data_IF_255720268030
#
_entry.id   IF_255720268030
#
_cell.length_a   1.000
_cell.length_b   1.000
_cell.length_c   1.000
_cell.angle_alpha   90.00
_cell.angle_beta   90.00
_cell.angle_gamma   90.00
#
_symmetry.space_group_name_H-M   'P 1'
#
loop_
_entity.id
_entity.type
_entity.pdbx_description
1 polymer ?
#
# COMPACT_ATOMS: atom_id res chain seq x y z
N UNK A 1 -4.57 -5.13 -20.88
CA UNK A 1 -3.98 -4.63 -20.75
C UNK A 1 -3.47 -3.89 -19.29
N UNK A 2 -2.21 -4.72 -18.86
CA UNK A 2 -1.78 -4.49 -17.57
C UNK A 2 -1.64 -3.01 -17.46
N UNK A 3 -1.92 -2.76 -16.38
CA UNK A 3 -2.39 -1.12 -15.41
C UNK A 3 -0.45 -0.84 -15.10
N UNK A 4 -0.21 0.11 -15.16
CA UNK A 4 1.00 0.87 -14.21
C UNK A 4 1.29 0.42 -13.59
N UNK A 5 0.24 0.05 -12.10
CA UNK A 5 0.16 -0.29 -11.14
C UNK A 5 0.89 -2.10 -10.69
N UNK A 6 0.54 -2.37 -11.78
CA UNK A 6 0.51 -4.34 -11.54
C UNK A 6 2.05 -4.32 -12.57
N UNK A 7 1.81 -3.54 -13.43
CA UNK A 7 3.89 -3.85 -13.45
C UNK A 7 4.55 -3.10 -12.85
N UNK A 8 4.27 -2.33 -12.47
CA UNK A 8 5.20 -1.69 -10.98
C UNK A 8 5.12 -3.09 -10.52
N UNK A 9 4.26 -3.63 -10.02
CA UNK A 9 4.50 -4.60 -8.66
C UNK A 9 5.28 -5.48 -8.76
N UNK A 10 4.84 -6.15 -9.86
CA UNK A 10 4.92 -7.79 -10.81
C UNK A 10 6.59 -7.35 -10.76
N UNK A 11 7.25 -6.16 -11.07
CA UNK A 11 8.77 -6.19 -11.17
C UNK A 11 9.50 -6.13 -9.83
N UNK A 12 8.55 -5.34 -8.90
CA UNK A 12 9.91 -5.07 -7.59
C UNK A 12 8.99 -5.86 -6.40
N UNK A 13 7.34 -6.43 -6.31
CA UNK A 13 7.25 -7.33 -5.77
C UNK A 13 6.45 -8.61 -6.18
N UNK A 14 7.03 -9.76 -6.74
CA UNK A 14 7.22 -10.65 -7.47
C UNK A 14 6.00 -11.88 -6.90
N UNK A 15 6.31 -11.41 -5.38
CA UNK A 15 4.93 -12.79 -5.11
C UNK A 15 3.37 -11.78 -4.27
N UNK A 16 3.66 -10.17 -5.02
CA UNK A 16 2.40 -9.84 -5.12
C UNK A 16 1.43 -10.88 -6.17
N UNK A 17 1.52 -11.54 -7.05
CA UNK A 17 0.95 -12.42 -8.03
C UNK A 17 0.39 -12.91 -7.62
N UNK A 18 0.38 -13.67 -5.97
CA UNK A 18 -0.32 -14.97 -5.16
C UNK A 18 -1.34 -14.16 -4.31
N UNK A 19 -1.42 -12.60 -4.47
CA UNK A 19 -2.11 -11.82 -3.78
C UNK A 19 -3.50 -11.45 -4.35
N UNK A 20 -3.28 -11.25 -5.82
CA UNK A 20 -4.41 -10.56 -6.85
C UNK A 20 -4.43 -11.45 -8.02
N UNK A 21 -5.49 -11.90 -7.99
CA UNK A 21 -6.15 -13.28 -8.71
C UNK A 21 -6.94 -12.37 -9.76
N UNK A 22 -6.73 -13.53 -11.31
CA UNK A 22 -6.80 -12.95 -12.51
C UNK A 22 -8.21 -11.99 -12.92
N UNK A 23 -8.99 -12.74 -11.94
CA UNK A 23 -10.83 -12.19 -12.06
C UNK A 23 -10.75 -11.29 -11.42
N UNK A 24 -9.86 -10.31 -10.54
CA UNK A 24 -10.46 -9.20 -10.35
C UNK A 24 -9.96 -8.40 -11.29
N UNK A 25 -8.55 -8.67 -12.30
CA UNK A 25 -8.25 -7.38 -13.36
C UNK A 25 -9.15 -7.03 -14.46
N UNK A 26 -10.16 -7.14 -14.10
CA UNK A 26 -11.19 -6.89 -15.58
C UNK A 26 -11.57 -5.84 -15.80
N UNK A 27 -11.93 -4.73 -15.04
CA UNK A 27 -12.02 -3.14 -15.06
C UNK A 27 -10.48 -2.73 -14.51
N UNK A 28 -9.93 -1.83 -15.41
CA UNK A 28 -8.50 -1.23 -14.39
C UNK A 28 -8.82 -0.12 -13.36
N UNK A 29 -9.63 0.17 -13.24
CA UNK A 29 -9.86 1.12 -12.11
C UNK A 29 -10.37 0.69 -11.25
N UNK A 30 -11.30 -0.48 -11.17
CA UNK A 30 -11.44 -0.99 -10.25
C UNK A 30 -10.52 -2.19 -9.30
N UNK A 31 -9.51 -2.32 -10.48
CA UNK A 31 -8.85 -3.38 -10.46
C UNK A 31 -7.35 -2.57 -9.12
N UNK A 32 -7.11 -1.53 -9.52
CA UNK A 32 -6.27 -0.58 -8.90
C UNK A 32 -6.27 -0.37 -7.80
N UNK A 33 -8.06 -0.30 -7.25
CA UNK A 33 -8.21 0.36 -5.64
C UNK A 33 -8.45 -1.77 -5.01
N UNK A 34 -8.66 -2.73 -5.50
CA UNK A 34 -8.92 -4.10 -5.18
C UNK A 34 -7.26 -4.08 -4.88
N UNK A 35 -6.30 -3.81 -5.43
CA UNK A 35 -4.75 -4.19 -5.35
C UNK A 35 -4.45 -3.53 -4.29
N UNK A 36 -4.04 -2.26 -4.68
CA UNK A 36 -4.41 -1.26 -3.43
C UNK A 36 -4.67 -1.42 -1.99
N UNK A 37 -6.08 -1.87 -2.01
CA UNK A 37 -6.88 -2.09 -0.32
C UNK A 37 -5.84 -4.02 0.01
N UNK A 38 -5.58 -4.43 -1.35
CA UNK A 38 -4.56 -6.08 -0.92
C UNK A 38 -3.23 -5.62 -0.32
N UNK A 39 -2.62 -4.78 -0.99
CA UNK A 39 -1.41 -4.44 -0.64
C UNK A 39 -1.16 -3.86 0.70
N UNK A 40 -2.48 -2.93 1.38
CA UNK A 40 -2.63 -2.61 2.53
C UNK A 40 -2.58 -3.69 3.64
N UNK A 41 -3.64 -4.74 3.54
CA UNK A 41 -3.88 -5.69 4.21
C UNK A 41 -2.16 -6.53 4.19
N UNK A 42 -1.46 -6.78 3.25
CA UNK A 42 -0.34 -7.22 3.49
C UNK A 42 0.68 -6.33 4.41
N UNK A 43 0.47 -5.50 3.99
CA UNK A 43 1.76 -4.72 4.51
C UNK A 43 1.48 -4.73 6.29
N UNK A 44 0.01 -4.34 6.44
CA UNK A 44 -0.45 -4.55 8.03
C UNK A 44 -0.37 -5.71 8.88
N UNK A 45 -0.46 -6.72 7.78
CA UNK A 45 -0.31 -8.28 8.61
C UNK A 45 1.29 -8.48 8.71
N UNK A 46 1.96 -7.62 7.64
CA UNK A 46 3.35 -7.98 7.78
C UNK A 46 4.11 -7.13 9.05
N UNK A 47 3.63 -6.01 8.76
CA UNK A 47 4.13 -5.23 10.34
C UNK A 47 3.66 -5.74 11.24
N UNK A 48 2.48 -6.69 11.85
CA UNK A 48 2.34 -6.59 12.81
C UNK A 48 2.69 -8.45 13.26
N UNK A 49 3.67 -8.69 12.30
CA UNK A 49 3.74 -10.26 12.16
C UNK A 49 4.74 -10.64 13.71
N UNK A 50 5.39 -9.55 14.16
CA UNK A 50 6.81 -10.03 15.04
C UNK A 50 7.97 -10.49 14.58
N UNK A 51 8.40 -10.85 13.25
CA UNK A 51 9.17 -11.29 12.63
C UNK A 51 10.11 -10.31 11.57
N UNK A 52 10.87 -10.10 11.85
CA UNK A 52 11.63 -8.96 11.51
C UNK A 52 11.86 -9.18 9.93
N UNK A 53 11.65 -10.43 8.94
CA UNK A 53 11.89 -10.34 8.03
C UNK A 53 10.53 -10.25 7.02
N UNK A 54 9.18 -10.66 7.78
CA UNK A 54 7.54 -9.99 7.43
C UNK A 54 8.37 -8.36 7.65
N UNK A 55 8.74 -7.81 8.45
CA UNK A 55 8.90 -6.22 8.60
C UNK A 55 9.74 -5.98 7.87
N UNK A 56 10.61 -6.40 7.01
CA UNK A 56 11.00 -6.10 5.81
C UNK A 56 10.52 -6.05 4.50
N UNK A 57 9.89 -6.91 4.15
CA UNK A 57 8.82 -7.13 3.42
C UNK A 57 7.49 -6.40 3.38
N UNK A 58 7.14 -5.68 4.40
CA UNK A 58 6.01 -4.62 4.76
C UNK A 58 6.83 -3.48 4.64
N UNK A 59 8.22 -3.19 4.56
CA UNK A 59 8.82 -1.53 4.13
C UNK A 59 8.86 -1.50 2.86
N UNK A 60 9.46 -2.91 2.17
CA UNK A 60 9.14 -3.10 0.51
C UNK A 60 7.75 -2.83 0.28
N UNK A 61 6.90 -3.28 0.58
CA UNK A 61 5.23 -3.00 -0.02
C UNK A 61 5.18 -1.39 0.22
N UNK A 62 5.66 -0.83 1.23
CA UNK A 62 5.48 0.78 1.03
C UNK A 62 6.37 1.38 0.50
N UNK A 63 7.59 1.19 0.48
CA UNK A 63 8.40 1.70 -0.86
C UNK A 63 7.79 1.63 -2.28
N UNK A 64 7.51 0.46 -2.70
CA UNK A 64 6.82 0.26 -3.98
C UNK A 64 5.79 1.30 -3.92
N UNK A 65 5.03 1.15 -2.90
CA UNK A 65 3.34 2.79 -2.70
C UNK A 65 4.10 3.87 -3.43
N UNK A 66 5.05 4.25 -2.68
CA UNK A 66 5.51 5.30 -2.86
C UNK A 66 6.03 5.33 -3.70
N UNK A 67 6.96 5.01 -5.06
CA UNK A 67 7.19 4.62 -5.80
C UNK A 67 6.07 5.11 -7.05
N UNK A 68 5.08 4.57 -6.89
CA UNK A 68 3.90 4.62 -7.60
C UNK A 68 2.97 5.70 -7.46
N UNK A 69 3.39 6.19 -5.95
CA UNK A 69 2.82 7.62 -5.00
C UNK A 69 3.44 8.70 -6.38
N UNK A 70 4.47 8.48 -6.28
CA UNK A 70 5.33 9.90 -6.63
C UNK A 70 5.36 10.01 -8.41
N UNK A 71 5.10 8.56 -9.18
CA UNK A 71 5.21 8.78 -10.63
C UNK A 71 3.89 8.33 -11.02
N UNK A 72 2.97 8.67 -10.13
CA UNK A 72 1.37 8.59 -10.61
C UNK A 72 0.59 9.91 -11.09
N UNK A 73 -0.24 10.28 -11.38
CA UNK A 73 -1.32 11.04 -11.45
C UNK A 73 -2.35 11.36 -10.25
N UNK A 74 -2.99 12.33 -10.63
CA UNK A 74 -4.18 12.60 -9.28
C UNK A 74 -4.37 11.75 -9.00
N UNK A 75 -5.31 10.78 -10.24
CA UNK A 75 -6.08 9.92 -9.64
C UNK A 75 -5.31 8.60 -9.10
N UNK A 76 -4.10 8.44 -9.55
CA UNK A 76 -3.15 7.10 -8.25
C UNK A 76 -2.95 7.55 -7.27
N UNK A 77 -2.73 9.09 -7.10
CA UNK A 77 -2.40 9.81 -5.80
C UNK A 77 -3.51 9.45 -4.63
N UNK A 78 -5.03 9.51 -5.40
CA UNK A 78 -5.82 9.70 -4.75
C UNK A 78 -5.99 8.15 -4.13
N UNK A 79 -6.57 6.90 -4.94
CA UNK A 79 -6.36 5.87 -4.99
C UNK A 79 -6.04 5.12 -3.60
N UNK A 80 -4.31 5.99 -3.79
CA UNK A 80 -3.60 5.19 -2.86
C UNK A 80 -4.08 5.75 -1.76
N UNK A 81 -4.06 7.30 -1.26
CA UNK A 81 -4.68 7.58 -0.05
C UNK A 81 -6.19 7.16 0.41
N UNK A 82 -6.67 6.49 -0.44
CA UNK A 82 -7.89 6.05 -0.37
C UNK A 82 -8.11 4.36 0.10
N UNK A 83 -7.34 4.05 -0.54
CA UNK A 83 -7.51 2.45 -0.20
C UNK A 83 -6.08 1.75 0.43
N UNK A 84 -5.15 2.45 0.42
CA UNK A 84 -3.70 1.92 1.40
C UNK A 84 -3.83 2.87 2.50
N UNK A 85 -3.76 4.10 2.45
CA UNK A 85 -3.49 4.93 3.60
C UNK A 85 -4.74 5.04 4.76
N UNK A 86 -6.27 5.20 3.91
CA UNK A 86 -6.95 4.99 4.69
C UNK A 86 -7.27 3.57 5.60
N UNK A 87 -6.62 2.21 5.07
CA UNK A 87 -7.03 0.89 5.24
C UNK A 87 -5.96 0.87 6.66
N UNK A 88 -4.78 1.57 6.43
CA UNK A 88 -3.76 1.52 7.36
C UNK A 88 -4.13 2.36 8.46
N UNK A 89 -4.91 3.67 8.42
CA UNK A 89 -5.24 4.48 9.41
C UNK A 89 -6.34 3.91 10.09
N UNK A 90 -7.08 3.07 9.79
CA UNK A 90 -8.14 2.58 10.77
C UNK A 90 -8.02 1.73 11.17
N UNK A 91 -6.57 0.31 11.20
CA UNK A 91 -6.03 0.10 11.96
C UNK A 91 -4.61 0.94 12.66
N UNK A 92 -4.42 2.28 12.66
CA UNK A 92 -4.12 3.13 13.67
C UNK A 92 -4.27 2.48 15.14
N UNK A 93 -3.25 2.78 16.14
CA UNK A 93 -3.65 2.75 17.39
C UNK A 93 -2.43 3.94 17.60
N UNK A 94 -2.23 4.39 19.34
CA UNK A 94 -0.70 4.92 19.66
C UNK A 94 0.42 3.54 19.93
N UNK A 95 0.08 2.72 19.90
CA UNK A 95 1.26 2.06 19.78
C UNK A 95 1.68 1.46 18.35
N UNK A 96 1.10 1.45 17.53
CA UNK A 96 0.94 1.07 16.08
C UNK A 96 1.52 2.20 15.26
N UNK A 97 1.27 2.94 15.55
CA UNK A 97 1.71 4.42 14.94
C UNK A 97 3.10 4.68 14.51
N UNK A 98 3.56 4.31 15.82
CA UNK A 98 5.54 4.77 15.77
C UNK A 98 6.19 3.42 14.92
N UNK A 99 5.10 2.70 14.78
CA UNK A 99 5.15 1.76 13.90
C UNK A 99 5.66 1.50 12.18
N UNK A 100 4.13 2.15 11.95
CA UNK A 100 3.72 2.58 10.71
C UNK A 100 4.34 3.93 10.07
N UNK A 101 4.58 5.19 10.85
CA UNK A 101 5.61 5.93 10.65
C UNK A 101 7.23 5.19 10.28
N UNK A 102 7.61 4.60 10.93
CA UNK A 102 9.13 3.78 10.75
C UNK A 102 9.15 3.22 9.13
N UNK A 103 8.15 2.61 9.22
CA UNK A 103 8.02 2.00 8.05
C UNK A 103 7.45 2.89 6.38
N UNK A 104 6.51 3.36 7.00
CA UNK A 104 6.20 4.38 5.63
C UNK A 104 7.43 5.47 5.00
N UNK A 105 7.59 5.16 3.92
CA UNK A 105 8.35 6.43 3.40
C UNK A 105 8.20 7.77 3.36
N UNK A 106 8.97 8.88 3.61
CA UNK A 106 8.75 10.38 4.15
C UNK A 106 7.40 11.07 3.55
N UNK A 107 6.96 10.57 1.92
CA UNK A 107 6.12 11.17 1.36
C UNK A 107 4.86 11.37 1.90
N UNK A 108 4.98 9.53 2.06
CA UNK A 108 3.39 9.11 2.48
C UNK A 108 3.34 9.18 3.98
N UNK A 109 4.36 9.44 4.78
CA UNK A 109 4.48 9.73 6.04
C UNK A 109 3.44 11.63 6.11
N UNK A 110 3.61 11.99 5.58
CA UNK A 110 2.75 13.32 5.44
C UNK A 110 1.44 12.97 5.30
N UNK A 111 1.07 12.27 3.74
CA UNK A 111 -0.53 12.48 3.63
C UNK A 111 -0.94 11.14 4.57
N UNK A 112 -0.30 10.35 5.25
CA UNK A 112 -1.05 9.27 6.11
C UNK A 112 -1.14 10.10 7.38
N UNK A 113 -0.33 10.88 7.85
CA UNK A 113 -0.85 11.67 9.16
C UNK A 113 -2.01 12.76 8.62
N UNK A 114 -1.93 12.82 7.43
CA UNK A 114 -3.45 14.05 6.72
C UNK A 114 -4.27 13.11 7.14
N UNK A 115 -4.59 11.84 6.60
CA UNK A 115 -5.51 10.89 6.57
C UNK A 115 -6.43 10.50 8.28
N UNK A 116 -5.48 10.24 8.54
CA UNK A 116 -5.29 10.13 9.99
C UNK A 116 -6.08 11.13 10.53
N UNK A 117 -5.80 12.69 10.37
CA UNK A 117 -6.56 13.93 11.20
C UNK A 117 -7.76 13.90 10.46
N UNK A 118 -8.06 13.81 9.18
CA UNK A 118 -9.07 13.88 8.50
C UNK A 118 -10.52 12.69 8.27
N UNK A 119 -10.55 12.03 8.97
CA UNK A 119 -11.19 10.35 9.13
C UNK A 119 -11.75 10.73 10.75
#
# INVERSE_FOLDING_TARGET
MKTKMISTLEEWIPESSNWISDKELGDHTVADYIILGKLAEQCLKKMSSGNEYEYADAEEIAKVVNLIYQGGNQYTRNAIENEFLTKLSIEESPASLKKHLAILPKELRKEYLKTIMEN
#
